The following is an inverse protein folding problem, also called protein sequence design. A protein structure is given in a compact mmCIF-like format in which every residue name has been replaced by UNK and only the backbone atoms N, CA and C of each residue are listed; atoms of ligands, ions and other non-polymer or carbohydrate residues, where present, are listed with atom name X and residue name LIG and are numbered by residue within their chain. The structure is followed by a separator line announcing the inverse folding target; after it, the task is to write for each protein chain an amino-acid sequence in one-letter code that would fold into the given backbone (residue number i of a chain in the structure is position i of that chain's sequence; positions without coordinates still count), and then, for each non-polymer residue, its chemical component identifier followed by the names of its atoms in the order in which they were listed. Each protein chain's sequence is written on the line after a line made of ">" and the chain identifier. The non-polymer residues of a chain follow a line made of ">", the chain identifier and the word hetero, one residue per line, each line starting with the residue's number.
data_IF_916762329656
#
_entry.id   IF_916762329656
#
_cell.length_a   1.000
_cell.length_b   1.000
_cell.length_c   1.000
_cell.angle_alpha   90.00
_cell.angle_beta   90.00
_cell.angle_gamma   90.00
#
_symmetry.space_group_name_H-M   'P 1'
#
loop_
_entity.id
_entity.type
_entity.pdbx_description
1 polymer ?
#
# COMPACT_ATOMS: atom_id res chain seq x y z
N UNK A 1 -24.65 24.70 -9.16
CA UNK A 1 -23.58 24.73 -8.90
C UNK A 1 -23.19 23.27 -9.61
N UNK A 2 -22.31 23.19 -10.58
CA UNK A 2 -22.01 21.76 -11.53
C UNK A 2 -21.52 21.00 -9.95
N UNK A 3 -21.49 19.96 -9.85
CA UNK A 3 -20.78 19.01 -8.97
C UNK A 3 -19.80 18.85 -9.89
N UNK A 4 -18.63 19.10 -9.30
CA UNK A 4 -17.58 18.87 -10.61
C UNK A 4 -17.20 17.00 -10.06
N UNK A 5 -16.95 16.52 -11.23
CA UNK A 5 -17.03 14.87 -11.02
C UNK A 5 -15.62 15.04 -10.52
N UNK A 6 -15.11 15.11 -9.12
CA UNK A 6 -14.06 14.26 -8.83
C UNK A 6 -14.21 13.02 -7.89
N UNK A 7 -13.06 12.08 -8.39
CA UNK A 7 -13.13 11.21 -7.60
C UNK A 7 -12.74 11.29 -6.39
N UNK A 8 -12.89 10.06 -5.47
CA UNK A 8 -12.91 9.60 -3.74
C UNK A 8 -11.04 9.31 -3.85
N UNK A 9 -10.60 9.76 -2.62
CA UNK A 9 -8.97 9.67 -2.12
C UNK A 9 -8.81 8.35 -2.30
N UNK A 10 -9.68 7.85 -1.73
CA UNK A 10 -9.35 6.05 -1.88
C UNK A 10 -9.42 5.62 -3.24
N UNK A 11 -10.02 5.64 -4.65
CA UNK A 11 -9.62 5.34 -5.16
C UNK A 11 -8.25 5.86 -6.62
N UNK A 12 -8.03 7.10 -5.79
CA UNK A 12 -6.70 7.72 -5.78
C UNK A 12 -5.39 6.66 -5.63
N UNK A 13 -5.73 6.31 -4.20
CA UNK A 13 -5.04 5.66 -3.63
C UNK A 13 -4.92 4.58 -4.11
N UNK A 14 -5.79 3.75 -4.86
CA UNK A 14 -5.88 2.24 -4.87
C UNK A 14 -4.98 2.46 -6.36
N UNK A 15 -5.80 3.42 -7.17
CA UNK A 15 -4.34 3.80 -8.58
C UNK A 15 -3.06 3.83 -8.30
N UNK A 16 -2.86 4.44 -7.37
CA UNK A 16 -1.45 4.98 -7.14
C UNK A 16 -0.76 3.81 -6.71
N UNK A 17 -1.06 3.07 -5.86
CA UNK A 17 -0.39 1.61 -5.19
C UNK A 17 -0.25 1.13 -6.46
N UNK A 18 -1.30 0.57 -6.75
CA UNK A 18 -0.83 -0.41 -8.61
C UNK A 18 -0.12 0.24 -9.29
N UNK A 19 -0.45 2.14 -9.84
CA UNK A 19 1.07 2.48 -11.01
C UNK A 19 2.02 2.01 -10.13
N UNK A 20 2.30 2.49 -8.62
CA UNK A 20 3.60 2.25 -8.26
C UNK A 20 3.86 0.87 -8.17
N UNK A 21 3.06 -0.52 -7.82
CA UNK A 21 3.40 -1.62 -7.91
C UNK A 21 3.92 -1.84 -9.22
N UNK A 22 3.43 -1.78 -10.26
CA UNK A 22 3.69 -2.02 -12.11
C UNK A 22 4.93 -1.38 -12.06
N UNK A 23 5.34 -0.38 -11.85
CA UNK A 23 6.68 0.33 -12.13
C UNK A 23 7.49 -0.45 -11.26
N UNK A 24 7.49 -0.85 -10.20
CA UNK A 24 8.67 -1.14 -9.10
C UNK A 24 8.88 -2.96 -9.54
N UNK A 25 7.85 -3.58 -10.01
CA UNK A 25 8.05 -4.75 -10.80
C UNK A 25 8.75 -4.59 -12.35
N UNK A 26 8.37 -3.48 -12.94
CA UNK A 26 9.11 -3.39 -14.09
C UNK A 26 10.27 -3.04 -13.45
N UNK A 27 10.91 -2.49 -13.00
CA UNK A 27 12.29 -2.33 -12.52
C UNK A 27 12.82 -3.09 -11.45
N UNK A 28 12.16 -3.95 -11.04
CA UNK A 28 13.05 -5.13 -10.02
C UNK A 28 12.28 -6.44 -10.21
N UNK A 29 11.86 -7.19 -11.35
CA UNK A 29 11.46 -8.26 -11.23
C UNK A 29 11.70 -9.63 -10.75
N UNK A 30 12.29 -9.82 -9.86
CA UNK A 30 12.62 -10.54 -8.52
C UNK A 30 10.95 -10.17 -7.35
N UNK A 31 10.50 -8.88 -7.42
CA UNK A 31 8.92 -8.48 -7.23
C UNK A 31 8.10 -8.74 -7.78
N UNK A 32 8.23 -8.72 -9.08
CA UNK A 32 7.20 -9.59 -9.71
C UNK A 32 6.49 -11.28 -9.12
N UNK A 33 7.89 -12.00 -9.06
CA UNK A 33 8.18 -13.25 -8.79
C UNK A 33 7.58 -13.49 -7.41
N UNK A 34 7.86 -12.51 -6.18
CA UNK A 34 7.74 -12.47 -5.05
C UNK A 34 5.96 -12.32 -4.95
N UNK A 35 5.01 -11.65 -5.65
CA UNK A 35 3.81 -11.36 -6.11
C UNK A 35 3.12 -12.88 -6.25
N UNK A 36 3.58 -13.49 -7.26
CA UNK A 36 3.34 -15.04 -7.82
C UNK A 36 3.52 -15.63 -6.02
N UNK A 37 4.32 -15.76 -5.70
CA UNK A 37 4.27 -16.87 -4.33
C UNK A 37 3.29 -16.29 -3.10
N UNK A 38 3.08 -15.12 -3.22
CA UNK A 38 2.32 -14.65 -2.39
C UNK A 38 0.63 -14.92 -2.37
N UNK A 39 0.65 -14.66 -3.36
CA UNK A 39 -0.72 -15.40 -4.47
C UNK A 39 -0.75 -16.52 -4.28
N UNK A 40 -0.18 -17.81 -4.55
CA UNK A 40 -0.43 -18.90 -4.44
C UNK A 40 -0.10 -19.62 -2.88
N UNK A 41 0.83 -18.60 -1.88
CA UNK A 41 0.96 -19.17 -0.74
C UNK A 41 -0.35 -18.68 -0.05
N UNK A 42 -1.37 -17.89 -0.63
CA UNK A 42 -2.59 -17.11 0.50
C UNK A 42 -3.42 -18.10 -0.24
N UNK A 43 -3.92 -18.55 -1.41
CA UNK A 43 -4.85 -19.31 -2.07
C UNK A 43 -4.60 -20.81 -1.02
N UNK A 44 -3.79 -21.20 -0.74
CA UNK A 44 -3.18 -22.67 -0.18
C UNK A 44 -3.51 -22.45 1.38
N UNK A 45 -3.64 -21.21 2.63
CA UNK A 45 -3.78 -21.15 3.49
C UNK A 45 -5.08 -20.73 3.17
N UNK A 46 -6.31 -20.42 2.88
CA UNK A 46 -7.14 -20.19 2.51
C UNK A 46 -7.92 -21.78 1.96
N UNK A 47 -7.85 -21.90 1.09
CA UNK A 47 -8.20 -23.92 1.35
C UNK A 47 -7.77 -24.73 2.24
N UNK A 48 -6.48 -24.08 2.87
CA UNK A 48 -6.65 -25.50 4.20
C UNK A 48 -7.45 -24.96 5.34
N UNK A 49 -7.71 -23.88 5.55
CA UNK A 49 -8.21 -23.09 6.89
C UNK A 49 -9.20 -22.42 6.65
N UNK A 50 -10.45 -23.15 6.35
CA UNK A 50 -12.09 -22.23 6.12
C UNK A 50 -12.11 -20.96 7.17
N UNK A 51 -11.53 -21.34 8.48
CA UNK A 51 -12.04 -20.33 9.42
C UNK A 51 -11.07 -18.71 9.03
N UNK A 52 -10.15 -18.85 8.34
CA UNK A 52 -9.49 -17.63 8.70
C UNK A 52 -9.88 -16.68 6.86
N UNK A 53 -10.40 -17.58 5.91
CA UNK A 53 -11.10 -17.60 4.72
C UNK A 53 -13.01 -16.89 5.06
N UNK A 54 -13.38 -17.35 5.94
CA UNK A 54 -14.32 -17.34 6.68
C UNK A 54 -14.30 -15.52 7.52
N UNK A 55 -12.99 -15.20 8.24
CA UNK A 55 -12.71 -14.49 9.16
C UNK A 55 -12.37 -13.10 7.71
N UNK A 56 -11.60 -13.50 6.97
CA UNK A 56 -11.00 -12.34 5.76
C UNK A 56 -12.28 -11.75 5.38
N UNK A 57 -13.74 -12.96 4.94
CA UNK A 57 -14.84 -12.57 4.45
C UNK A 57 -15.89 -11.47 5.23
N UNK A 58 -15.52 -11.67 6.63
CA UNK A 58 -16.41 -11.10 7.18
C UNK A 58 -15.82 -9.72 7.71
N UNK A 59 -14.64 -9.58 7.27
CA UNK A 59 -13.89 -8.22 7.81
C UNK A 59 -13.86 -7.22 6.56
N UNK A 60 -13.90 -7.69 5.09
CA UNK A 60 -13.75 -7.39 3.97
C UNK A 60 -12.38 -7.52 3.71
N UNK A 61 -11.67 -7.82 4.14
CA UNK A 61 -10.03 -8.30 4.04
C UNK A 61 -9.87 -8.96 2.38
N UNK A 62 -10.96 -9.85 2.31
CA UNK A 62 -10.20 -11.09 1.14
C UNK A 62 -10.26 -9.92 -0.20
N UNK A 63 -11.03 -8.94 -0.26
CA UNK A 63 -11.02 -8.19 -1.71
C UNK A 63 -9.64 -7.26 -1.57
N UNK A 64 -8.93 -6.83 -0.24
CA UNK A 64 -8.25 -5.53 -0.53
C UNK A 64 -7.00 -6.31 -0.47
N UNK A 65 -6.38 -8.10 0.59
CA UNK A 65 -5.32 -8.42 0.57
C UNK A 65 -4.58 -8.58 -0.28
N UNK A 66 -4.52 -9.12 -1.80
CA UNK A 66 -4.14 -8.95 -2.62
C UNK A 66 -3.65 -7.88 -3.45
N UNK A 67 -3.88 -6.32 -2.70
CA UNK A 67 -3.72 -5.53 -3.33
C UNK A 67 -2.62 -4.59 -2.31
N UNK A 68 -3.10 -5.09 -1.11
CA UNK A 68 -2.00 -4.28 0.13
C UNK A 68 -1.25 -4.71 0.11
N UNK A 69 -0.21 -3.25 -0.02
CA UNK A 69 1.08 -2.82 -0.15
C UNK A 69 1.36 -1.82 0.76
N UNK A 70 3.06 -1.33 1.31
CA UNK A 70 3.36 -0.20 1.57
C UNK A 70 4.67 -0.07 1.10
N UNK A 71 4.92 1.30 0.61
CA UNK A 71 6.20 1.57 0.11
C UNK A 71 7.56 2.33 1.11
N UNK A 72 8.23 2.43 1.00
CA UNK A 72 9.37 2.80 2.10
C UNK A 72 9.73 4.02 0.91
N UNK A 73 10.23 5.49 1.46
CA UNK A 73 10.92 6.18 0.73
C UNK A 73 11.86 7.26 1.76
N UNK A 74 12.82 7.70 0.99
CA UNK A 74 13.71 8.78 2.26
C UNK A 74 13.88 10.15 1.33
N UNK A 75 13.64 11.26 2.53
CA UNK A 75 13.67 12.62 1.71
C UNK A 75 14.74 13.45 2.90
N UNK A 76 15.65 14.11 1.93
CA UNK A 76 16.55 14.92 2.80
C UNK A 76 16.27 16.34 3.85
N UNK A 77 14.93 16.85 3.22
CA UNK A 77 14.74 18.28 4.18
C UNK A 77 13.28 18.08 4.67
N UNK A 78 13.03 18.96 5.38
CA UNK A 78 11.58 19.35 6.22
C UNK A 78 10.62 19.51 4.93
N UNK A 79 11.40 20.30 4.36
CA UNK A 79 10.18 20.96 2.81
C UNK A 79 9.84 19.61 2.27
N UNK A 80 10.70 18.93 1.60
CA UNK A 80 10.31 17.59 0.96
C UNK A 80 9.46 16.84 1.67
N UNK A 81 9.28 16.20 2.58
CA UNK A 81 8.49 15.86 4.09
C UNK A 81 7.55 16.74 3.92
N UNK A 82 7.22 18.08 4.07
CA UNK A 82 6.01 18.65 4.60
C UNK A 82 5.02 18.49 2.82
N UNK A 83 6.12 18.42 1.67
CA UNK A 83 5.53 18.61 0.54
C UNK A 83 4.85 17.12 0.22
N UNK A 84 5.55 16.17 0.58
CA UNK A 84 5.17 14.57 0.43
C UNK A 84 3.79 14.46 1.15
N UNK A 85 3.58 15.08 2.46
CA UNK A 85 2.76 15.30 3.20
C UNK A 85 1.15 15.73 2.20
N UNK A 86 1.45 17.04 1.76
CA UNK A 86 0.43 17.95 1.33
C UNK A 86 -0.15 16.31 -0.29
N UNK A 87 1.35 15.77 -0.42
CA UNK A 87 1.00 15.24 -1.99
C UNK A 87 0.43 13.76 -1.59
N UNK A 88 0.41 13.42 0.07
CA UNK A 88 -0.64 12.07 0.53
C UNK A 88 -1.67 12.44 0.82
N UNK A 89 -1.87 13.69 1.21
CA UNK A 89 -3.25 14.15 1.84
C UNK A 89 -4.36 14.05 0.43
N UNK A 90 -3.87 14.51 -0.53
CA UNK A 90 -4.80 14.44 -1.80
C UNK A 90 -5.19 12.29 -1.95
N UNK A 91 -4.29 11.78 -1.34
CA UNK A 91 -4.75 10.49 -1.61
C UNK A 91 -5.13 9.68 -0.22
N UNK A 92 -6.06 10.78 0.02
CA UNK A 92 -6.52 10.60 2.09
C UNK A 92 -5.42 9.86 2.45
N UNK A 93 -4.25 9.65 2.37
CA UNK A 93 -3.07 9.72 3.43
C UNK A 93 -2.52 10.53 4.57
N UNK A 94 -2.66 10.25 5.90
CA UNK A 94 -2.48 10.99 6.47
C UNK A 94 -1.13 10.46 7.42
N UNK A 95 -0.31 11.23 8.09
CA UNK A 95 0.96 10.80 8.83
C UNK A 95 0.28 9.96 10.16
N UNK A 96 0.58 9.04 10.25
CA UNK A 96 0.43 7.89 11.20
C UNK A 96 1.94 7.41 12.13
N UNK A 97 1.87 7.62 13.67
CA UNK A 97 3.16 7.32 14.30
C UNK A 97 4.47 8.31 14.07
N UNK A 98 5.42 7.76 15.11
CA UNK A 98 6.65 8.37 14.74
C UNK A 98 7.41 7.54 15.34
N UNK A 99 8.51 7.06 14.50
CA UNK A 99 9.68 5.95 14.34
C UNK A 99 10.92 6.58 14.61
N UNK A 100 11.91 6.59 15.74
CA UNK A 100 12.98 7.48 15.64
C UNK A 100 14.18 6.06 15.31
N UNK A 101 14.76 6.35 14.48
CA UNK A 101 16.11 4.88 14.03
C UNK A 101 17.10 5.24 14.31
N UNK A 102 17.36 6.68 15.09
CA UNK A 102 18.89 6.92 15.49
C UNK A 102 19.50 6.23 16.80
N UNK A 103 18.47 5.64 17.54
CA UNK A 103 18.90 4.77 18.58
C UNK A 103 19.21 3.18 18.16
N UNK A 104 19.19 3.08 17.03
CA UNK A 104 19.27 2.05 15.78
C UNK A 104 20.77 2.33 15.06
N UNK A 105 21.14 3.31 15.36
CA UNK A 105 22.41 3.86 14.59
C UNK A 105 22.34 4.37 12.79
N UNK A 106 20.89 4.22 12.31
CA UNK A 106 20.36 5.08 11.06
C UNK A 106 20.39 6.60 11.25
N UNK A 107 21.15 6.96 10.65
CA UNK A 107 20.44 8.83 10.34
C UNK A 107 19.42 9.12 9.78
#
# INVERSE_FOLDING_TARGET
>A
MNAVGFVSSDTLRANFSRAMSDMYKAEVPLYGTLMELVADTNQQVMAQSPEIASSLAQTGELQRLDMERHGAIRVGTAEELATLRRLFAVMGMEPVGYYDLSSAGVP
#
